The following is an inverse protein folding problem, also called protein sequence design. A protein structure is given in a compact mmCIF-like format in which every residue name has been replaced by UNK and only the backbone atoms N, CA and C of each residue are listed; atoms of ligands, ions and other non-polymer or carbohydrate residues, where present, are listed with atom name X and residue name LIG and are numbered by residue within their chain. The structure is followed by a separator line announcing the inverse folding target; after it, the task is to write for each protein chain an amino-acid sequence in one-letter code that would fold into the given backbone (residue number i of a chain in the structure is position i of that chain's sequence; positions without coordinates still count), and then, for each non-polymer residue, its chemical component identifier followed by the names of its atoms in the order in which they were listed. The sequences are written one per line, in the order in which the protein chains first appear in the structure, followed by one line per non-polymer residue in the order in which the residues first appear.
data_IF_367178974862
#
_entry.id   IF_367178974862
#
_cell.length_a   1.000
_cell.length_b   1.000
_cell.length_c   1.000
_cell.angle_alpha   90.00
_cell.angle_beta   90.00
_cell.angle_gamma   90.00
#
_symmetry.space_group_name_H-M   'P 1'
#
loop_
_entity.id
_entity.type
_entity.pdbx_description
1 polymer ?
#
# COMPACT_ATOMS: atom_id res chain seq x y z
N UNK A 1 -22.82 -14.35 -9.55
CA UNK A 1 -22.85 -13.54 -8.19
C UNK A 1 -21.68 -12.02 -8.48
N UNK A 2 -20.64 -12.02 -9.29
CA UNK A 2 -19.73 -11.03 -9.34
C UNK A 2 -19.70 -10.77 -10.91
N UNK A 3 -21.07 -10.28 -11.43
CA UNK A 3 -21.42 -9.29 -12.26
C UNK A 3 -21.11 -8.12 -12.13
N UNK A 4 -20.63 -7.20 -12.76
CA UNK A 4 -20.38 -5.73 -12.19
C UNK A 4 -20.93 -4.88 -12.85
N UNK A 5 -22.71 -4.98 -13.35
CA UNK A 5 -23.54 -4.40 -13.47
C UNK A 5 -24.46 -4.72 -12.69
N UNK A 6 -24.48 -5.41 -11.78
CA UNK A 6 -25.12 -6.01 -11.28
C UNK A 6 -24.97 -5.53 -9.49
N UNK A 7 -23.35 -5.48 -9.52
CA UNK A 7 -22.88 -4.95 -8.33
C UNK A 7 -22.72 -3.43 -8.13
N UNK A 8 -22.76 -3.12 -8.96
CA UNK A 8 -22.89 -1.61 -9.56
C UNK A 8 -24.74 -0.77 -8.94
N UNK A 9 -25.11 -1.19 -10.05
CA UNK A 9 -26.45 -1.36 -10.07
C UNK A 9 -27.69 -1.58 -8.26
N UNK A 10 -27.10 -2.79 -7.34
CA UNK A 10 -27.30 -2.60 -5.73
C UNK A 10 -26.36 -1.69 -4.92
N UNK A 11 -25.80 -0.39 -5.76
CA UNK A 11 -24.24 0.05 -4.72
C UNK A 11 -23.98 -0.62 -4.10
N UNK A 12 -23.10 -1.93 -4.31
CA UNK A 12 -22.10 -2.56 -2.99
C UNK A 12 -21.38 -1.94 -2.52
N UNK A 13 -21.23 -2.00 -0.93
CA UNK A 13 -19.88 -2.02 -0.24
C UNK A 13 -19.00 -2.76 -0.38
N UNK A 14 -17.37 -2.83 -1.31
CA UNK A 14 -17.09 -4.11 -1.15
C UNK A 14 -15.59 -3.95 0.07
N UNK A 15 -15.78 -4.69 0.72
CA UNK A 15 -14.68 -5.19 1.46
C UNK A 15 -13.47 -6.36 1.30
N UNK A 16 -12.04 -5.77 0.89
CA UNK A 16 -11.18 -7.03 0.36
C UNK A 16 -9.68 -6.63 1.16
N UNK A 17 -8.94 -8.25 1.39
CA UNK A 17 -7.79 -8.16 1.80
C UNK A 17 -6.56 -8.15 1.04
N UNK A 18 -5.68 -6.75 1.56
CA UNK A 18 -4.55 -6.56 0.68
C UNK A 18 -3.70 -7.50 1.24
N UNK A 19 -2.57 -7.64 0.15
CA UNK A 19 -1.37 -8.02 0.55
C UNK A 19 -0.36 -6.75 0.99
N UNK A 20 -0.55 -5.84 0.10
CA UNK A 20 0.39 -4.85 0.56
C UNK A 20 -0.62 -3.77 -0.32
N UNK A 21 0.12 -2.44 -0.04
CA UNK A 21 -0.92 -1.27 -0.28
C UNK A 21 0.52 -0.08 -0.77
N UNK A 22 0.45 0.45 -1.62
CA UNK A 22 1.53 1.79 -2.17
C UNK A 22 1.10 2.60 -1.35
N UNK A 23 2.06 3.89 -1.02
CA UNK A 23 1.84 5.00 -0.68
C UNK A 23 0.96 6.18 -1.98
N UNK A 24 0.25 5.67 -2.85
CA UNK A 24 -0.48 5.70 -3.84
C UNK A 24 -2.11 5.59 -3.54
N UNK A 25 -1.73 4.27 -3.33
CA UNK A 25 -3.38 4.08 -2.92
C UNK A 25 -3.52 2.08 -3.99
N UNK A 26 -2.01 2.13 -4.81
CA UNK A 26 -2.22 0.73 -5.40
C UNK A 26 -2.43 0.25 -4.52
N UNK A 27 -3.00 -1.32 -5.20
CA UNK A 27 -2.87 -2.16 -4.12
C UNK A 27 -2.85 -3.62 -4.54
N UNK A 28 -1.55 -4.71 -3.92
CA UNK A 28 -1.12 -6.11 -4.53
C UNK A 28 -2.01 -7.10 -3.45
N UNK A 29 -3.12 -7.70 -4.33
CA UNK A 29 -3.77 -9.03 -3.60
C UNK A 29 -3.26 -10.06 -3.67
N UNK A 30 -2.06 -10.72 -4.69
CA UNK A 30 -2.36 -12.04 -5.14
C UNK A 30 -0.87 -11.92 -5.08
N UNK A 31 0.26 -11.43 -5.02
CA UNK A 31 1.77 -11.57 -5.53
C UNK A 31 2.91 -10.96 -4.45
N UNK A 32 3.15 -12.16 -3.66
CA UNK A 32 4.65 -11.79 -2.30
C UNK A 32 5.47 -11.31 -3.32
N UNK A 33 5.79 -10.54 -3.13
CA UNK A 33 7.51 -9.97 -4.08
C UNK A 33 7.54 -9.84 -4.98
N UNK A 34 6.29 -9.72 -5.72
CA UNK A 34 5.67 -9.33 -7.44
C UNK A 34 6.00 -10.70 -8.10
N UNK A 35 6.39 -11.78 -7.21
CA UNK A 35 6.37 -13.25 -8.38
C UNK A 35 5.98 -14.56 -7.68
N UNK A 36 6.07 -14.12 -6.37
CA UNK A 36 5.57 -15.61 -5.48
C UNK A 36 3.90 -15.15 -5.04
N UNK A 37 2.85 -16.17 -6.25
CA UNK A 37 1.48 -16.29 -6.16
C UNK A 37 1.29 -17.29 -4.09
N UNK A 38 0.18 -16.03 -3.74
CA UNK A 38 -0.21 -16.48 -2.80
C UNK A 38 -1.67 -17.07 -3.10
N UNK A 39 -2.73 -16.65 -3.55
CA UNK A 39 -3.60 -17.35 -3.79
C UNK A 39 -4.38 -16.95 -5.07
N UNK A 40 -4.02 -15.26 -5.61
CA UNK A 40 -4.71 -15.00 -6.77
C UNK A 40 -5.67 -14.56 -6.67
N UNK A 41 -6.04 -13.25 -7.90
CA UNK A 41 -6.40 -11.41 -7.71
C UNK A 41 -8.29 -12.49 -7.47
N UNK A 42 -8.94 -13.70 -7.85
CA UNK A 42 -10.10 -13.74 -7.21
C UNK A 42 -11.41 -13.26 -8.35
N UNK A 43 -12.23 -12.86 -7.30
CA UNK A 43 -13.18 -11.76 -7.35
C UNK A 43 -13.12 -10.26 -6.63
N UNK A 44 -11.67 -10.11 -6.61
CA UNK A 44 -11.61 -8.97 -5.57
C UNK A 44 -11.65 -7.33 -6.63
N UNK A 45 -11.20 -8.29 -8.29
CA UNK A 45 -11.27 -7.01 -9.07
C UNK A 45 -12.72 -6.56 -9.74
N UNK A 46 -13.84 -7.85 -9.76
CA UNK A 46 -15.00 -7.70 -10.00
C UNK A 46 -15.57 -6.26 -9.52
N UNK A 47 -15.73 -6.90 -7.75
CA UNK A 47 -15.89 -6.05 -6.62
C UNK A 47 -16.18 -4.37 -6.32
N UNK A 48 -14.14 -4.24 -6.55
CA UNK A 48 -13.07 -2.99 -6.59
C UNK A 48 -14.00 -2.16 -7.11
N UNK A 49 -13.99 -2.40 -8.44
CA UNK A 49 -14.31 -1.43 -9.68
C UNK A 49 -15.45 -1.10 -9.52
N UNK A 50 -16.59 -2.41 -9.41
CA UNK A 50 -17.50 -1.90 -9.43
C UNK A 50 -18.62 -1.75 -8.55
N UNK A 51 -17.80 -1.52 -7.29
CA UNK A 51 -18.36 -0.81 -6.16
C UNK A 51 -18.50 0.18 -5.87
N UNK A 52 -20.19 0.82 -5.05
CA UNK A 52 -20.02 2.19 -4.30
C UNK A 52 -19.02 2.61 -3.54
N UNK A 53 -18.34 2.12 -2.57
CA UNK A 53 -17.32 2.09 -1.61
C UNK A 53 -16.50 1.18 -1.85
N UNK A 54 -14.76 1.17 -2.27
CA UNK A 54 -14.19 -0.43 -2.52
C UNK A 54 -13.09 0.17 -0.91
N UNK A 55 -12.89 -0.87 -0.06
CA UNK A 55 -12.36 -0.88 1.38
C UNK A 55 -11.37 -1.65 0.59
N UNK A 56 -9.86 -1.77 1.07
CA UNK A 56 -8.47 -2.72 1.65
C UNK A 56 -8.98 -2.35 2.78
N UNK A 57 -8.32 -3.90 3.44
CA UNK A 57 -8.14 -4.01 4.61
C UNK A 57 -6.74 -4.55 5.09
N UNK A 58 -5.88 -4.54 5.64
CA UNK A 58 -4.63 -5.44 6.13
C UNK A 58 -3.95 -4.63 7.73
N UNK A 59 -3.36 -5.71 8.02
CA UNK A 59 -2.31 -5.76 9.55
C UNK A 59 -1.21 -4.90 8.62
N UNK A 60 -0.72 -3.42 9.04
CA UNK A 60 0.23 -2.50 8.52
C UNK A 60 1.56 -2.79 9.21
N UNK A 61 1.94 -4.36 9.13
CA UNK A 61 2.75 -5.44 9.20
C UNK A 61 2.46 -6.55 8.98
N UNK A 62 3.39 -7.03 8.24
CA UNK A 62 3.22 -8.55 8.25
C UNK A 62 5.30 -9.46 8.74
N UNK A 63 4.94 -10.92 8.99
CA UNK A 63 6.02 -11.62 9.61
C UNK A 63 7.10 -10.42 10.54
N UNK A 64 5.86 -10.60 11.98
CA UNK A 64 6.08 -10.06 13.25
C UNK A 64 7.29 -8.21 12.97
N UNK A 65 6.24 -7.94 12.13
CA UNK A 65 6.95 -6.66 11.98
C UNK A 65 8.02 -6.12 10.92
N UNK A 66 8.86 -7.76 10.40
CA UNK A 66 9.75 -7.57 9.48
C UNK A 66 9.28 -7.33 8.11
N UNK A 67 7.98 -7.38 7.64
CA UNK A 67 7.35 -6.54 6.68
C UNK A 67 6.51 -5.54 6.68
N UNK A 68 6.73 -4.42 5.96
CA UNK A 68 5.81 -3.69 6.12
C UNK A 68 4.49 -3.70 5.11
N UNK A 69 3.39 -3.83 5.44
CA UNK A 69 2.58 -3.76 4.45
C UNK A 69 2.04 -2.43 3.77
N UNK A 70 2.51 -1.20 4.30
CA UNK A 70 2.25 -0.03 3.15
C UNK A 70 3.91 0.27 2.63
N UNK A 71 4.15 0.48 1.30
CA UNK A 71 5.22 0.15 0.94
C UNK A 71 5.42 1.85 -0.44
N UNK A 72 7.07 1.90 -0.62
CA UNK A 72 6.89 2.66 -1.38
C UNK A 72 6.26 3.13 -2.74
N UNK A 73 6.03 1.92 -3.16
CA UNK A 73 5.57 0.84 -4.61
C UNK A 73 4.96 -0.56 -3.99
N UNK A 74 3.87 -0.65 -5.02
CA UNK A 74 4.06 -2.49 -5.16
C UNK A 74 4.37 -3.26 -6.17
N UNK A 75 4.81 -4.31 -5.87
CA UNK A 75 5.88 -5.25 -6.41
C UNK A 75 4.71 -5.44 -7.85
N UNK A 76 3.65 -5.81 -7.46
CA UNK A 76 2.29 -6.19 -7.93
C UNK A 76 1.77 -5.19 -8.31
N UNK A 77 0.78 -5.15 -9.07
CA UNK A 77 -0.54 -3.87 -9.24
C UNK A 77 -1.81 -4.86 -9.43
N UNK A 78 -2.53 -5.76 -8.93
CA UNK A 78 -4.21 -6.17 -9.03
C UNK A 78 -5.06 -4.83 -8.93
N UNK A 79 -4.95 -4.01 -8.33
CA UNK A 79 -5.91 -2.51 -7.96
C UNK A 79 -5.11 -1.31 -8.37
N UNK A 80 -5.57 -0.80 -9.09
CA UNK A 80 -5.13 1.29 -9.49
C UNK A 80 -5.40 1.72 -8.27
N UNK A 81 -4.57 2.77 -7.88
CA UNK A 81 -5.43 3.97 -7.27
C UNK A 81 -6.33 4.35 -7.47
N UNK A 82 -7.13 3.99 -8.73
CA UNK A 82 -8.66 4.71 -9.53
C UNK A 82 -9.72 3.51 -9.07
N UNK A 83 -9.30 2.65 -8.35
CA UNK A 83 -10.22 1.42 -8.21
C UNK A 83 -10.39 1.31 -6.40
N UNK A 84 -9.60 2.34 -5.81
CA UNK A 84 -9.34 2.03 -4.32
C UNK A 84 -9.76 3.21 -3.58
N UNK A 85 -10.68 3.62 -2.74
CA UNK A 85 -11.67 3.88 -2.14
C UNK A 85 -10.93 4.52 -0.64
N UNK A 86 -11.00 3.21 -0.07
CA UNK A 86 -10.50 3.39 1.72
C UNK A 86 -9.51 2.49 1.59
N UNK A 87 -8.83 2.68 2.45
CA UNK A 87 -7.69 1.90 2.89
C UNK A 87 -7.57 1.50 4.64
N UNK A 88 -7.56 0.51 5.40
CA UNK A 88 -7.88 0.40 6.42
C UNK A 88 -6.65 -0.54 7.10
N UNK A 89 -6.19 -0.17 8.47
CA UNK A 89 -5.20 -0.87 8.84
C UNK A 89 -5.22 -0.64 10.58
N UNK A 90 -4.66 -1.64 11.52
CA UNK A 90 -4.91 -1.56 13.35
C UNK A 90 -4.61 0.55 13.16
N UNK A 91 -3.62 0.58 12.24
CA UNK A 91 -3.84 2.15 12.95
C UNK A 91 -4.20 3.39 12.40
N UNK A 92 -5.12 2.73 12.07
CA UNK A 92 -6.20 4.11 11.44
C UNK A 92 -6.98 3.96 9.74
N UNK A 93 -7.57 4.87 9.53
CA UNK A 93 -8.42 4.55 8.00
C UNK A 93 -7.82 5.71 7.10
N UNK A 94 -7.26 5.67 5.97
CA UNK A 94 -6.95 6.63 4.84
C UNK A 94 -8.45 6.37 3.98
N UNK A 95 -8.95 7.62 3.85
CA UNK A 95 -10.03 7.87 3.32
C UNK A 95 -9.49 8.57 2.01
N UNK A 96 -9.46 8.09 0.43
CA UNK A 96 -8.74 8.46 -0.73
C UNK A 96 -9.52 9.40 -1.71
N UNK A 97 -11.07 9.22 -1.30
CA UNK A 97 -11.63 9.92 -2.76
C UNK A 97 -11.72 11.17 -2.66
N UNK A 98 -11.37 11.21 -3.73
CA UNK A 98 -11.14 12.91 -4.55
C UNK A 98 -9.57 13.57 -4.16
N UNK A 99 -8.81 12.75 -3.37
CA UNK A 99 -7.97 13.16 -3.66
C UNK A 99 -6.65 13.04 -4.43
N UNK A 100 -5.78 13.64 -4.95
CA UNK A 100 -4.22 13.98 -6.02
C UNK A 100 -3.57 12.54 -5.08
N UNK A 101 -2.57 12.04 -6.34
CA UNK A 101 -1.62 10.71 -5.38
C UNK A 101 -0.81 11.50 -4.20
N UNK A 102 -0.58 13.03 -4.38
CA UNK A 102 0.17 13.17 -3.11
C UNK A 102 -0.77 13.59 -1.90
N UNK A 103 -2.11 13.37 -2.09
CA UNK A 103 -3.21 13.89 -1.13
C UNK A 103 -2.80 12.96 -0.19
N UNK A 104 -3.02 11.18 -1.47
CA UNK A 104 -3.41 10.12 -1.19
C UNK A 104 -1.85 9.73 0.02
N UNK A 105 -0.82 9.74 -0.90
CA UNK A 105 0.54 9.75 0.13
C UNK A 105 0.32 9.83 1.92
N UNK A 106 0.11 11.19 1.68
CA UNK A 106 0.32 12.20 3.14
C UNK A 106 -1.19 11.58 3.59
N UNK A 107 -2.05 10.78 3.61
CA UNK A 107 -3.25 10.48 4.54
C UNK A 107 -3.09 8.79 4.48
N UNK A 108 -2.22 8.06 3.49
CA UNK A 108 -1.86 6.65 3.83
C UNK A 108 -0.60 6.46 4.74
N UNK A 109 0.40 7.79 4.43
CA UNK A 109 1.28 7.35 5.36
C UNK A 109 1.13 7.73 6.93
N UNK A 110 0.37 8.89 6.76
CA UNK A 110 0.03 8.81 8.58
C UNK A 110 -1.23 7.78 9.57
N UNK A 111 -2.10 7.61 8.41
CA UNK A 111 -3.08 6.67 8.99
C UNK A 111 -2.54 5.79 8.71
N UNK A 112 -2.24 4.75 7.50
CA UNK A 112 -2.46 3.62 7.93
C UNK A 112 -0.85 2.79 7.80
N UNK A 113 0.16 3.48 7.79
CA UNK A 113 1.49 2.76 8.32
C UNK A 113 1.89 2.92 9.64
N UNK A 114 2.68 1.64 10.00
CA UNK A 114 3.37 1.21 11.12
C UNK A 114 4.28 2.50 11.48
N UNK A 115 3.92 2.48 13.22
CA UNK A 115 5.03 3.74 13.04
C UNK A 115 6.43 3.61 13.00
N UNK A 116 7.90 2.45 13.06
CA UNK A 116 8.41 2.09 12.79
C UNK A 116 8.63 2.38 11.67
N UNK A 117 7.68 2.01 10.25
CA UNK A 117 7.90 2.55 8.93
C UNK A 117 7.87 3.82 8.40
N UNK A 118 6.70 4.16 8.62
CA UNK A 118 6.33 5.79 8.49
C UNK A 118 7.21 6.98 8.58
N UNK A 119 8.01 6.88 9.66
CA UNK A 119 9.44 8.02 9.69
C UNK A 119 10.32 7.90 7.77
N UNK A 120 10.55 6.35 7.08
CA UNK A 120 11.32 6.39 6.02
C UNK A 120 10.51 6.11 5.35
N UNK A 121 8.40 6.12 4.92
CA UNK A 121 8.17 6.58 3.97
C UNK A 121 7.86 7.83 4.11
N UNK A 122 7.48 8.98 5.09
CA UNK A 122 7.81 10.05 5.06
C UNK A 122 9.36 10.58 4.48
N UNK A 123 10.63 10.23 4.50
CA UNK A 123 11.36 10.12 3.51
C UNK A 123 11.79 9.80 2.39
N UNK A 124 11.36 8.72 2.32
CA UNK A 124 10.95 8.37 0.25
C UNK A 124 10.08 9.29 -0.12
N UNK A 125 9.28 9.67 0.59
CA UNK A 125 7.76 10.37 -0.61
C UNK A 125 8.39 12.14 -0.64
N UNK A 126 9.29 12.50 0.63
CA UNK A 126 9.72 13.97 0.58
C UNK A 126 10.99 14.04 -0.45
N UNK A 127 11.57 13.10 -0.74
CA UNK A 127 12.99 13.06 -1.33
C UNK A 127 12.51 12.67 -3.04
N UNK A 128 11.06 11.72 -2.88
CA UNK A 128 10.65 11.72 -4.60
C UNK A 128 9.75 13.30 -4.72
N UNK A 129 9.50 14.01 -3.97
CA UNK A 129 9.08 15.01 -4.69
C UNK A 129 9.69 16.07 -5.10
N UNK A 130 11.29 15.89 -4.94
CA UNK A 130 12.27 17.00 -5.47
C UNK A 130 12.26 16.87 -6.60
N UNK A 131 11.57 17.77 -7.47
CA UNK A 131 11.49 17.93 -8.86
C UNK A 131 10.48 18.95 -9.13
N UNK A 132 10.40 19.27 -10.33
CA UNK A 132 9.29 20.02 -11.20
C UNK A 132 8.65 19.26 -11.77
N UNK A 133 7.11 19.40 -11.95
CA UNK A 133 6.29 19.05 -13.01
C UNK A 133 5.74 17.14 -12.01
N UNK A 134 5.79 16.95 -11.14
CA UNK A 134 5.68 15.98 -10.50
C UNK A 134 4.45 15.89 -9.64
N UNK A 135 3.33 14.65 -10.75
CA UNK A 135 2.25 14.24 -10.42
C UNK A 135 1.98 13.11 -9.27
N UNK A 136 2.88 12.43 -9.86
CA UNK A 136 3.00 10.80 -8.65
C UNK A 136 4.33 10.75 -8.65
N UNK A 137 4.95 11.12 -7.54
CA UNK A 137 6.74 11.23 -6.96
C UNK A 137 7.13 9.55 -6.86
N UNK A 138 8.20 9.32 -8.09
CA UNK A 138 9.28 8.03 -7.20
C UNK A 138 10.00 8.15 -7.43
N UNK A 139 10.97 7.52 -6.58
CA UNK A 139 12.15 7.13 -7.19
C UNK A 139 12.81 5.95 -7.78
N UNK A 140 12.74 5.71 -8.94
CA UNK A 140 12.85 4.48 -10.07
C UNK A 140 14.17 3.80 -9.10
N UNK A 141 15.18 4.05 -8.39
CA UNK A 141 16.06 3.19 -7.70
C UNK A 141 15.73 2.48 -6.47
N UNK A 142 14.69 3.13 -6.06
CA UNK A 142 13.86 2.66 -4.28
C UNK A 142 13.19 2.45 -4.27
N UNK A 143 12.47 2.68 -5.49
CA UNK A 143 11.06 2.11 -5.17
C UNK A 143 10.52 0.92 -5.21
N UNK A 144 11.19 -0.30 -5.37
CA UNK A 144 11.27 -1.50 -4.81
C UNK A 144 12.34 -2.36 -3.84
N UNK A 145 13.15 -1.16 -3.15
CA UNK A 145 14.04 -1.35 -2.57
C UNK A 145 14.12 -2.01 -0.97
N UNK A 146 12.58 -1.95 -0.69
CA UNK A 146 12.32 -2.33 0.69
C UNK A 146 11.96 -3.63 0.11
N UNK A 147 11.51 -4.50 -0.94
CA UNK A 147 10.94 -5.82 -1.49
C UNK A 147 12.69 -6.53 -1.40
N UNK A 148 13.77 -6.08 -2.46
CA UNK A 148 14.86 -6.79 -2.62
C UNK A 148 15.28 -6.67 -1.10
N UNK A 149 15.55 -5.90 -0.32
CA UNK A 149 15.92 -5.80 1.34
C UNK A 149 15.31 -7.26 1.79
N UNK A 150 14.19 -6.99 1.59
CA UNK A 150 13.56 -8.50 2.82
C UNK A 150 13.95 -10.00 1.44
N UNK A 151 14.29 -10.06 0.32
CA UNK A 151 14.72 -11.29 0.08
C UNK A 151 16.49 -11.23 0.39
N UNK A 152 16.71 -10.16 0.24
CA UNK A 152 18.37 -10.67 0.93
C UNK A 152 18.60 -10.49 2.50
N UNK A 153 17.89 -9.95 3.28
CA UNK A 153 17.86 -10.21 4.97
C UNK A 153 17.04 -10.65 5.64
N UNK A 154 16.00 -11.04 5.25
CA UNK A 154 14.88 -11.23 5.63
C UNK A 154 14.06 -10.22 6.24
N UNK A 155 14.52 -9.33 6.11
CA UNK A 155 13.90 -7.94 6.61
C UNK A 155 13.39 -6.60 5.57
N UNK A 156 12.65 -5.96 6.14
CA UNK A 156 12.54 -4.70 5.57
C UNK A 156 12.61 -3.54 6.31
N UNK A 157 13.39 -3.74 7.35
CA UNK A 157 13.60 -2.63 8.51
C UNK A 157 14.79 -2.45 8.13
N UNK A 158 15.31 -0.64 8.06
CA UNK A 158 16.57 -0.49 8.13
C UNK A 158 17.11 -0.82 9.54
N UNK A 159 18.79 -0.93 9.09
CA UNK A 159 19.72 -1.04 9.96
C UNK A 159 19.73 -0.14 11.00
N UNK A 160 19.08 -0.04 11.61
CA UNK A 160 19.26 1.68 12.86
C UNK A 160 20.67 1.18 13.63
N UNK A 161 21.69 1.99 13.24
CA UNK A 161 22.87 1.82 13.93
C UNK A 161 22.57 1.98 15.35
N UNK A 162 22.38 0.99 15.59
CA UNK A 162 22.50 0.80 17.53
C UNK A 162 24.83 0.97 17.92
N UNK A 163 25.01 2.34 18.20
CA UNK A 163 25.89 2.95 18.46
C UNK A 163 25.28 4.07 19.74
N UNK A 164 23.92 3.83 20.40
CA UNK A 164 24.17 4.76 21.42
C UNK A 164 23.78 3.66 22.69
N UNK A 165 24.58 4.05 23.84
CA UNK A 165 24.16 2.85 24.80
C UNK A 165 22.59 3.46 25.54
N UNK A 166 22.10 2.62 26.57
CA UNK A 166 20.84 2.85 27.34
C UNK A 166 21.27 4.05 27.99
N UNK A 167 20.19 5.17 28.31
CA UNK A 167 19.88 5.80 29.80
C UNK A 167 18.43 5.09 29.89
#
# INVERSE_FOLDING_TARGET
SNNPEVIRRLGVIAMNTAIEADIYGNVNSSQIMGSRMMNGIGGSGDFTRSSYISIFTTESVAKNGEISSIVPMVPHCDHSEHDVDVIVTEQGVADLRGLSPKEKARVIIENCSHPYYRPFLKDYFKRACQGKNIHTPVLLKEALSWHERFQETGSMKFKTDKSSPEE
#
